data_IF_876283264360
#
_entry.id   IF_876283264360
#
_cell.length_a   1.000
_cell.length_b   1.000
_cell.length_c   1.000
_cell.angle_alpha   90.00
_cell.angle_beta   90.00
_cell.angle_gamma   90.00
#
_symmetry.space_group_name_H-M   'P 1'
#
loop_
_entity.id
_entity.type
_entity.pdbx_description
1 polymer ?
#
# COMPACT_ATOMS: atom_id res chain seq x y z
N UNK A 1 3.74 -9.82 6.80
CA UNK A 1 3.91 -9.01 5.82
C UNK A 1 2.37 -7.84 5.99
N UNK A 2 2.80 -6.58 5.73
CA UNK A 2 1.95 -5.10 5.90
C UNK A 2 1.95 -4.27 4.55
N UNK A 3 0.89 -4.00 3.98
CA UNK A 3 0.94 -2.91 3.02
C UNK A 3 -0.64 -2.38 3.17
N UNK A 4 0.13 -1.05 3.24
CA UNK A 4 -0.96 0.27 3.51
C UNK A 4 -0.75 0.99 2.30
N UNK A 5 -2.19 1.78 1.73
CA UNK A 5 -1.58 3.01 0.61
C UNK A 5 -2.29 4.16 1.54
N UNK A 6 -1.67 5.37 0.90
CA UNK A 6 -1.63 6.33 0.92
C UNK A 6 -2.39 7.44 0.27
N UNK A 7 -3.40 8.21 0.15
CA UNK A 7 -4.16 8.94 -1.00
C UNK A 7 -3.65 10.44 -0.65
N UNK A 8 -3.16 10.67 -0.16
CA UNK A 8 -2.82 11.72 0.84
C UNK A 8 -1.99 12.90 0.68
N UNK A 9 -0.59 11.82 0.10
CA UNK A 9 0.61 12.05 0.29
C UNK A 9 1.87 11.31 1.60
N UNK A 10 0.93 10.83 1.94
CA UNK A 10 1.15 9.78 3.52
C UNK A 10 1.18 10.52 4.77
N UNK A 11 -0.19 11.64 5.01
CA UNK A 11 -1.27 11.95 6.06
C UNK A 11 -1.41 11.07 6.78
N UNK A 12 -2.75 10.10 6.02
CA UNK A 12 -3.41 9.09 6.23
C UNK A 12 -2.98 7.49 5.55
N UNK A 13 -3.38 6.41 6.34
CA UNK A 13 -2.77 5.59 5.96
C UNK A 13 -4.03 4.39 6.14
N UNK A 14 -4.32 3.92 4.75
CA UNK A 14 -5.38 2.31 4.94
C UNK A 14 -4.80 1.27 4.37
N UNK A 15 -5.08 0.52 4.95
CA UNK A 15 -4.47 -0.78 5.57
C UNK A 15 -5.03 -1.90 3.99
N UNK A 16 -4.33 -2.36 3.12
CA UNK A 16 -4.90 -2.87 1.85
C UNK A 16 -4.76 -4.37 2.38
N UNK A 17 -5.94 -5.09 2.25
CA UNK A 17 -6.00 -6.75 2.10
C UNK A 17 -4.88 -7.08 1.21
N UNK A 18 -4.21 -7.94 1.63
CA UNK A 18 -2.68 -8.58 1.44
C UNK A 18 -3.21 -10.31 1.68
N UNK A 19 -2.49 -10.99 0.39
CA UNK A 19 -2.67 -12.59 0.66
C UNK A 19 -1.45 -13.01 0.09
N UNK A 20 -0.89 -14.11 0.49
CA UNK A 20 0.21 -15.03 -0.11
C UNK A 20 -0.03 -14.94 -1.78
N UNK A 21 1.19 -15.23 -2.81
CA UNK A 21 1.18 -14.90 -3.97
C UNK A 21 2.17 -16.14 -4.36
N UNK A 22 2.14 -17.22 -3.75
CA UNK A 22 4.21 -17.95 -4.24
C UNK A 22 4.69 -18.07 -2.86
N UNK A 23 6.19 -18.11 -3.40
CA UNK A 23 7.31 -18.01 -2.46
C UNK A 23 7.96 -16.63 -2.65
N UNK A 24 7.75 -16.11 -1.10
CA UNK A 24 8.59 -14.69 -0.74
C UNK A 24 7.60 -13.37 -1.77
N UNK A 25 6.36 -14.02 -2.21
CA UNK A 25 5.96 -12.94 -2.85
C UNK A 25 4.43 -13.08 -2.24
N UNK A 26 3.43 -11.72 -2.51
CA UNK A 26 2.39 -11.37 -1.80
C UNK A 26 1.55 -10.30 -2.66
N UNK A 27 -0.16 -10.91 -3.06
CA UNK A 27 -0.87 -9.76 -3.75
C UNK A 27 -1.83 -8.66 -2.57
N UNK A 28 -1.80 -7.20 -3.00
CA UNK A 28 -2.56 -6.40 -2.38
C UNK A 28 -3.29 -6.33 -3.07
N UNK A 29 -4.25 -6.20 -2.57
CA UNK A 29 -5.75 -5.07 -3.10
C UNK A 29 -6.19 -3.78 -2.72
N UNK A 30 -5.88 -2.44 -3.13
CA UNK A 30 -5.61 -1.49 -2.88
C UNK A 30 -6.62 -0.58 -3.22
N UNK A 31 -8.22 -0.52 -2.56
CA UNK A 31 -9.32 -0.49 -2.99
C UNK A 31 -9.11 1.15 -2.68
N UNK A 32 -9.95 1.95 -3.97
CA UNK A 32 -10.50 3.61 -4.02
C UNK A 32 -10.72 4.10 -2.28
N UNK A 33 -10.60 4.89 -1.86
CA UNK A 33 -11.65 5.29 -0.72
C UNK A 33 -12.28 6.44 -1.29
N UNK A 34 -13.56 6.34 -0.79
CA UNK A 34 -14.72 6.67 -0.60
C UNK A 34 -14.78 8.49 -0.86
N UNK A 35 -13.58 9.10 -0.15
CA UNK A 35 -13.39 10.22 0.01
C UNK A 35 -12.59 11.18 -0.91
N UNK A 36 -11.27 10.62 -1.96
CA UNK A 36 -10.60 11.53 -2.52
C UNK A 36 -11.87 12.05 -4.19
N UNK A 37 -12.04 13.11 -4.21
CA UNK A 37 -12.90 13.50 -5.84
C UNK A 37 -11.44 13.87 -6.86
N UNK A 38 -11.93 12.97 -8.25
CA UNK A 38 -10.53 12.81 -8.87
C UNK A 38 -9.40 12.06 -9.09
N UNK A 39 -8.34 12.47 -9.95
CA UNK A 39 -6.94 11.60 -9.23
C UNK A 39 -6.96 11.84 -8.33
N UNK A 40 -6.29 10.62 -7.81
CA UNK A 40 -5.61 10.77 -6.12
C UNK A 40 -4.12 9.84 -6.49
N UNK A 41 -3.22 10.94 -6.55
CA UNK A 41 -1.67 9.86 -6.46
C UNK A 41 -1.49 9.17 -5.07
N UNK A 42 -1.37 7.75 -5.59
CA UNK A 42 -1.07 6.52 -4.36
C UNK A 42 0.35 6.37 -3.82
N UNK A 43 0.22 6.89 -2.54
CA UNK A 43 1.75 6.17 -2.04
C UNK A 43 1.57 5.05 -1.51
N UNK A 44 2.21 4.06 -1.53
CA UNK A 44 2.23 2.55 -0.94
C UNK A 44 3.21 3.03 0.32
N UNK A 45 3.25 1.83 1.16
CA UNK A 45 4.20 2.02 2.18
C UNK A 45 3.81 0.06 2.96
N UNK A 46 5.17 -0.86 2.38
CA UNK A 46 5.34 -2.03 2.49
C UNK A 46 5.96 -2.40 3.99
N UNK A 47 5.82 -2.99 5.15
CA UNK A 47 6.44 -3.42 5.80
C UNK A 47 6.46 -5.05 6.34
N UNK A 48 7.70 -5.93 6.39
CA UNK A 48 7.75 -7.15 6.12
C UNK A 48 8.81 -7.49 7.55
N UNK A 49 8.99 -8.41 8.04
CA UNK A 49 9.58 -9.12 9.32
C UNK A 49 9.70 -10.87 8.93
N UNK A 50 10.59 -11.15 9.10
CA UNK A 50 11.29 -12.49 9.03
C UNK A 50 11.41 -13.45 10.07
N UNK A 51 11.22 -14.57 10.02
CA UNK A 51 11.30 -15.59 11.09
C UNK A 51 12.22 -15.41 12.31
N UNK A 52 13.42 -14.64 11.86
CA UNK A 52 14.64 -13.89 12.67
C UNK A 52 13.86 -12.46 13.25
N UNK A 53 13.22 -12.33 13.35
CA UNK A 53 13.27 -10.77 13.29
C UNK A 53 13.12 -9.32 12.72
N UNK A 54 14.07 -10.15 11.59
CA UNK A 54 14.22 -8.68 10.61
C UNK A 54 13.47 -7.50 10.51
N UNK A 55 13.36 -6.64 9.73
CA UNK A 55 12.07 -5.99 9.75
C UNK A 55 12.92 -5.16 8.33
N UNK A 56 12.17 -4.58 7.19
CA UNK A 56 12.21 -3.54 6.48
C UNK A 56 10.70 -2.86 6.51
N UNK A 57 11.17 -1.68 5.98
CA UNK A 57 9.67 -0.66 6.29
C UNK A 57 10.11 0.10 4.57
N UNK A 58 9.52 -0.19 3.49
CA UNK A 58 9.64 0.59 2.26
C UNK A 58 8.16 1.64 2.05
N UNK A 59 9.01 2.72 1.65
CA UNK A 59 7.75 3.55 1.42
C UNK A 59 8.25 4.07 0.02
N UNK A 60 7.05 4.14 -1.19
CA UNK A 60 6.95 4.37 -2.49
C UNK A 60 5.99 5.39 -2.61
N UNK A 61 6.80 6.56 -2.75
CA UNK A 61 5.63 8.02 -3.06
C UNK A 61 5.25 8.45 -3.91
N UNK A 62 4.57 8.54 -4.75
CA UNK A 62 3.02 8.14 -5.65
C UNK A 62 3.46 7.65 -6.49
N UNK A 63 3.44 5.99 -6.25
CA UNK A 63 3.86 5.22 -7.25
C UNK A 63 2.73 4.45 -8.39
N UNK A 64 1.85 5.50 -8.28
CA UNK A 64 0.85 5.50 -9.56
C UNK A 64 -0.28 6.41 -9.17
N UNK A 65 -1.14 6.79 -10.11
CA UNK A 65 -2.32 7.74 -9.70
C UNK A 65 -3.60 6.92 -10.36
N UNK A 66 -4.18 6.50 -9.10
CA UNK A 66 -5.63 6.58 -8.96
C UNK A 66 -6.23 7.50 -9.82
N UNK A 67 -7.14 7.14 -10.89
CA UNK A 67 -7.97 8.23 -11.58
C UNK A 67 -9.18 8.44 -11.16
N UNK A 68 -9.78 9.60 -11.52
CA UNK A 68 -11.46 9.72 -11.19
C UNK A 68 -12.32 9.56 -12.09
N UNK A 69 -13.55 9.13 -11.62
CA UNK A 69 -14.54 8.95 -13.22
C UNK A 69 -14.86 10.23 -13.45
#
# INVERSE_FOLDING_TARGET
>A
MRVEASYDDGRSWHRATVRPDGTNAFEATVERPSGPRGDAPVTLRVSAEDGAGNTVRQTVTRAYLHRGP
#
